data_IF_286500817402
#
_entry.id   IF_286500817402
#
_cell.length_a   1.000
_cell.length_b   1.000
_cell.length_c   1.000
_cell.angle_alpha   90.00
_cell.angle_beta   90.00
_cell.angle_gamma   90.00
#
_symmetry.space_group_name_H-M   'P 1'
#
loop_
_entity.id
_entity.type
_entity.pdbx_description
1 polymer ?
#
# COMPACT_ATOMS: atom_id res chain seq x y z
N UNK A 1 -14.54 -40.14 17.63
CA UNK A 1 -14.90 -40.37 19.19
C UNK A 1 -14.03 -39.76 20.28
N UNK A 2 -14.45 -39.06 20.94
CA UNK A 2 -15.48 -38.39 21.51
C UNK A 2 -15.34 -36.73 21.66
N UNK A 3 -16.50 -36.08 21.26
CA UNK A 3 -17.44 -35.53 21.77
C UNK A 3 -17.46 -34.88 23.15
N UNK A 4 -17.95 -33.68 23.10
CA UNK A 4 -18.29 -32.54 24.37
C UNK A 4 -19.02 -33.02 25.84
N UNK A 5 -18.81 -32.78 26.86
CA UNK A 5 -19.64 -31.57 27.12
C UNK A 5 -18.69 -30.46 27.84
N UNK A 6 -19.06 -28.96 28.17
CA UNK A 6 -20.37 -28.43 28.33
C UNK A 6 -21.00 -27.81 29.71
N UNK A 7 -21.51 -26.53 29.88
CA UNK A 7 -22.04 -26.33 31.32
C UNK A 7 -21.62 -25.98 32.29
N UNK A 8 -22.49 -24.90 33.21
CA UNK A 8 -23.37 -23.83 32.89
C UNK A 8 -23.33 -22.80 34.60
N UNK A 9 -23.35 -21.43 34.44
CA UNK A 9 -23.63 -20.25 35.68
C UNK A 9 -22.76 -20.09 36.35
N UNK A 10 -23.37 -19.67 37.72
CA UNK A 10 -24.75 -18.85 37.69
C UNK A 10 -24.35 -16.98 38.33
N UNK A 11 -25.11 -16.00 38.06
CA UNK A 11 -25.82 -14.91 38.81
C UNK A 11 -25.05 -13.76 39.70
N UNK A 12 -25.35 -12.58 39.81
CA UNK A 12 -26.28 -11.81 39.53
C UNK A 12 -26.00 -10.70 39.77
N UNK A 13 -26.86 -9.57 40.08
CA UNK A 13 -28.62 -9.48 40.08
C UNK A 13 -28.91 -7.60 39.77
N UNK A 14 -29.56 -7.05 39.72
CA UNK A 14 -31.12 -6.91 39.70
C UNK A 14 -31.34 -5.68 40.58
N UNK A 15 -32.15 -4.31 39.14
CA UNK A 15 -33.58 -3.30 40.12
C UNK A 15 -33.47 -2.68 38.46
N UNK A 16 -34.84 -2.35 38.63
CA UNK A 16 -35.87 -2.21 39.14
C UNK A 16 -35.61 -0.40 39.54
N UNK A 17 -37.11 0.35 39.83
CA UNK A 17 -38.11 0.45 38.59
C UNK A 17 -38.08 1.60 37.90
N UNK A 18 -38.86 2.19 37.21
CA UNK A 18 -40.73 2.09 37.31
C UNK A 18 -41.43 3.11 36.45
N UNK A 19 -42.92 3.38 36.29
CA UNK A 19 -43.67 3.48 35.18
C UNK A 19 -44.49 4.98 35.75
N UNK A 20 -45.38 5.58 34.56
CA UNK A 20 -46.40 6.44 35.34
C UNK A 20 -46.12 8.34 34.65
N UNK A 21 -46.63 9.47 34.35
CA UNK A 21 -47.89 9.39 34.14
C UNK A 21 -48.84 10.86 33.54
N UNK A 22 -48.92 10.99 32.50
CA UNK A 22 -49.81 11.94 31.83
C UNK A 22 -49.89 13.48 32.25
N UNK A 23 -49.63 14.68 31.46
CA UNK A 23 -50.49 15.71 31.13
C UNK A 23 -50.33 16.72 32.58
N UNK A 24 -50.30 18.43 32.03
CA UNK A 24 -51.04 19.15 31.79
C UNK A 24 -50.21 20.43 31.42
N UNK A 25 -50.78 21.32 30.70
CA UNK A 25 -50.62 22.50 30.05
C UNK A 25 -49.73 23.99 30.96
N UNK A 26 -49.15 24.47 30.39
CA UNK A 26 -48.52 25.67 30.32
C UNK A 26 -47.93 26.60 29.44
N UNK A 27 -48.14 28.02 29.01
CA UNK A 27 -47.69 28.83 28.54
C UNK A 27 -46.21 29.51 28.35
N UNK A 28 -45.38 29.22 27.29
CA UNK A 28 -43.90 29.96 27.23
C UNK A 28 -43.99 30.49 26.23
N UNK A 29 -42.90 31.77 25.73
CA UNK A 29 -43.08 32.53 24.63
C UNK A 29 -41.34 32.23 24.26
N UNK A 30 -40.91 32.03 23.22
CA UNK A 30 -39.49 32.34 22.40
C UNK A 30 -38.24 31.30 22.95
N UNK A 31 -37.56 31.28 22.10
CA UNK A 31 -36.39 31.76 20.81
C UNK A 31 -36.37 31.08 19.94
N UNK A 32 -35.51 32.00 18.76
CA UNK A 32 -35.06 31.32 17.48
C UNK A 32 -34.28 29.90 17.57
N UNK A 33 -34.33 29.25 16.43
CA UNK A 33 -33.63 28.66 15.59
C UNK A 33 -34.50 28.00 14.15
N UNK A 34 -34.29 28.47 13.17
CA UNK A 34 -35.06 28.02 12.02
C UNK A 34 -33.81 27.02 11.48
N UNK A 35 -34.41 25.85 11.36
CA UNK A 35 -33.58 24.70 10.81
C UNK A 35 -34.18 24.69 9.40
N UNK A 36 -33.78 24.86 8.40
CA UNK A 36 -34.05 24.44 7.09
C UNK A 36 -32.65 24.06 6.59
N UNK A 37 -32.71 22.35 5.73
CA UNK A 37 -31.61 21.57 5.72
C UNK A 37 -30.45 22.62 4.28
N UNK A 38 -29.33 22.94 4.27
CA UNK A 38 -28.38 23.02 3.11
C UNK A 38 -28.69 21.99 2.42
N UNK A 39 -29.23 21.10 1.18
CA UNK A 39 -28.99 19.92 0.30
C UNK A 39 -27.15 19.96 0.23
N UNK A 40 -26.51 18.97 0.31
CA UNK A 40 -25.24 18.69 -0.17
C UNK A 40 -25.31 18.46 -1.06
N UNK A 41 -24.73 19.99 -1.85
CA UNK A 41 -24.38 20.04 -3.08
C UNK A 41 -23.25 18.97 -3.61
N UNK A 42 -23.60 18.07 -4.32
CA UNK A 42 -22.54 16.99 -4.87
C UNK A 42 -21.68 17.71 -5.85
N UNK A 43 -20.69 17.93 -4.92
CA UNK A 43 -19.14 18.17 -5.85
C UNK A 43 -19.07 17.82 -7.03
N UNK A 44 -18.92 18.37 -8.06
CA UNK A 44 -18.96 17.11 -8.92
C UNK A 44 -17.31 17.23 -9.46
N UNK A 45 -17.14 16.07 -8.75
CA UNK A 45 -15.53 14.97 -8.59
C UNK A 45 -15.67 15.44 -10.53
N UNK A 46 -14.30 15.83 -10.83
CA UNK A 46 -13.89 16.12 -11.86
C UNK A 46 -13.79 15.19 -13.19
N UNK A 47 -14.66 14.54 -13.89
CA UNK A 47 -13.92 13.19 -15.07
C UNK A 47 -12.91 13.11 -15.76
N UNK A 48 -12.28 12.94 -15.09
CA UNK A 48 -10.71 12.82 -15.71
C UNK A 48 -10.90 11.68 -15.96
N UNK A 49 -10.45 11.62 -17.56
CA UNK A 49 -10.80 10.31 -18.63
C UNK A 49 -9.59 9.48 -17.32
N UNK A 50 -10.17 8.42 -16.94
CA UNK A 50 -9.13 7.58 -16.56
C UNK A 50 -7.46 7.30 -17.06
N UNK A 51 -7.11 8.08 -15.88
CA UNK A 51 -5.77 8.21 -16.14
C UNK A 51 -4.82 6.78 -16.04
N UNK A 52 -4.41 5.98 -16.73
CA UNK A 52 -3.99 4.98 -17.17
C UNK A 52 -2.19 5.08 -16.48
N UNK A 53 -1.99 4.52 -15.08
CA UNK A 53 -0.39 4.89 -15.28
C UNK A 53 0.51 3.39 -15.53
N UNK A 54 1.62 3.35 -15.78
CA UNK A 54 2.62 2.36 -15.57
C UNK A 54 3.18 2.71 -14.82
N UNK A 55 3.27 1.47 -13.78
CA UNK A 55 4.89 1.26 -12.94
C UNK A 55 5.62 0.26 -13.00
N UNK A 56 6.55 0.70 -12.51
CA UNK A 56 7.54 0.16 -12.33
C UNK A 56 8.48 -0.21 -10.62
N UNK A 57 8.03 -1.24 -10.20
CA UNK A 57 7.85 -1.41 -8.59
C UNK A 57 9.75 -2.68 -8.69
N UNK A 58 10.28 -2.52 -7.26
CA UNK A 58 10.95 -3.36 -7.07
C UNK A 58 10.53 -4.11 -5.40
N UNK A 59 10.85 -5.25 -6.08
CA UNK A 59 10.74 -6.31 -5.04
C UNK A 59 12.14 -6.95 -4.26
N UNK A 60 12.14 -6.92 -2.98
CA UNK A 60 13.53 -7.70 -2.54
C UNK A 60 12.99 -8.19 -1.57
N UNK A 61 13.82 -9.08 -1.13
CA UNK A 61 13.73 -10.46 0.42
C UNK A 61 14.64 -11.20 0.63
N UNK A 62 14.87 -10.97 2.08
CA UNK A 62 15.57 -12.22 2.42
C UNK A 62 15.36 -12.83 3.59
N UNK A 63 14.70 -12.74 4.29
CA UNK A 63 13.57 -13.74 5.37
C UNK A 63 12.81 -14.63 4.55
N UNK A 64 12.55 -15.84 5.18
CA UNK A 64 11.54 -17.20 5.34
C UNK A 64 11.87 -18.06 4.01
N UNK A 65 10.40 -18.45 2.91
CA UNK A 65 10.89 -18.50 1.86
C UNK A 65 10.48 -17.21 1.02
N UNK A 66 11.75 -17.09 0.27
CA UNK A 66 12.36 -16.00 -0.57
C UNK A 66 11.52 -16.46 -2.01
N UNK A 67 10.92 -17.32 -2.08
CA UNK A 67 10.64 -17.62 -3.60
C UNK A 67 9.02 -16.92 -3.42
N UNK A 68 8.52 -17.91 -2.37
CA UNK A 68 7.00 -17.79 -2.20
C UNK A 68 6.22 -16.28 -1.73
N UNK A 69 7.58 -15.80 -0.63
CA UNK A 69 7.56 -14.38 -0.67
C UNK A 69 7.06 -12.80 -1.84
N UNK A 70 8.38 -13.71 -3.20
CA UNK A 70 8.06 -12.81 -3.60
C UNK A 70 7.13 -13.02 -5.11
N UNK A 71 6.48 -14.39 -5.01
CA UNK A 71 5.32 -14.55 -5.74
C UNK A 71 4.07 -14.42 -5.33
N UNK A 72 3.60 -14.13 -3.51
CA UNK A 72 2.55 -13.93 -3.23
C UNK A 72 2.60 -12.19 -3.25
N UNK A 73 3.82 -11.50 -3.37
CA UNK A 73 3.66 -10.17 -3.55
C UNK A 73 3.27 -10.05 -4.79
N UNK A 74 3.78 -10.86 -5.76
CA UNK A 74 3.58 -10.15 -7.35
C UNK A 74 1.69 -10.63 -7.49
N UNK A 75 1.54 -12.06 -6.99
CA UNK A 75 -0.36 -12.26 -6.73
C UNK A 75 -0.78 -10.67 -6.29
N UNK A 76 -0.47 -10.36 -4.80
CA UNK A 76 -1.37 -8.86 -4.60
C UNK A 76 -1.00 -7.97 -5.22
N UNK A 77 0.07 -7.64 -5.75
CA UNK A 77 0.21 -6.95 -6.68
C UNK A 77 -1.39 -6.45 -7.96
N UNK A 78 -1.13 -7.76 -9.10
CA UNK A 78 -2.04 -8.36 -9.79
C UNK A 78 -3.38 -7.85 -8.88
N UNK A 79 -3.80 -8.64 -7.89
CA UNK A 79 -5.50 -8.12 -7.02
C UNK A 79 -5.29 -6.92 -6.52
N UNK A 80 -4.44 -6.03 -6.49
CA UNK A 80 -4.62 -5.09 -5.40
C UNK A 80 -3.99 -3.34 -6.28
N UNK A 81 -3.24 -3.87 -7.18
CA UNK A 81 -2.96 -2.64 -7.83
C UNK A 81 -3.36 -2.76 -9.30
N UNK A 82 -2.69 -3.54 -9.72
CA UNK A 82 -3.72 -3.31 -11.35
C UNK A 82 -2.73 -4.80 -12.08
N UNK A 83 -2.69 -4.91 -13.35
CA UNK A 83 -2.41 -5.21 -14.59
C UNK A 83 -1.41 -5.47 -14.44
N UNK A 84 -0.33 -6.85 -13.97
CA UNK A 84 1.52 -7.34 -14.03
C UNK A 84 1.49 -7.32 -15.62
N UNK A 85 2.32 -6.79 -16.04
CA UNK A 85 2.29 -6.25 -17.73
C UNK A 85 3.36 -7.45 -17.45
N UNK A 86 4.42 -7.35 -16.65
CA UNK A 86 5.69 -8.04 -16.77
C UNK A 86 6.30 -8.09 -15.37
N UNK A 87 7.40 -9.52 -15.12
CA UNK A 87 7.88 -9.58 -13.79
C UNK A 87 9.13 -10.53 -14.48
N UNK A 88 10.39 -9.91 -13.94
CA UNK A 88 11.73 -10.16 -14.01
C UNK A 88 12.26 -11.62 -13.61
N UNK A 89 13.07 -11.73 -14.13
CA UNK A 89 14.18 -13.35 -13.26
C UNK A 89 14.03 -12.76 -12.07
N UNK A 90 14.86 -13.71 -11.09
CA UNK A 90 14.51 -13.72 -9.71
C UNK A 90 15.91 -13.96 -9.61
N UNK A 91 16.70 -12.37 -8.97
CA UNK A 91 18.04 -12.00 -8.78
C UNK A 91 18.40 -12.57 -7.19
N UNK A 92 19.36 -13.58 -7.16
CA UNK A 92 19.96 -13.40 -5.68
C UNK A 92 21.17 -12.58 -5.19
N UNK A 93 21.33 -11.45 -4.32
CA UNK A 93 22.41 -10.66 -4.59
C UNK A 93 23.12 -10.90 -2.98
N UNK A 94 23.67 -10.09 -2.63
CA UNK A 94 24.32 -9.95 -1.39
C UNK A 94 23.26 -8.73 -0.96
N UNK A 95 22.81 -8.45 0.02
CA UNK A 95 22.66 -7.48 1.27
C UNK A 95 23.53 -6.06 0.99
N UNK A 96 22.97 -4.87 0.86
CA UNK A 96 23.81 -3.62 0.50
C UNK A 96 23.15 -2.53 1.69
N UNK A 97 24.27 -2.04 1.89
CA UNK A 97 24.47 -0.93 3.08
C UNK A 97 24.58 -1.43 4.22
N UNK A 98 24.42 -2.87 4.40
CA UNK A 98 24.82 -3.39 5.70
C UNK A 98 25.17 -5.16 5.54
N UNK A 99 25.21 -5.66 6.91
CA UNK A 99 26.03 -6.74 6.97
C UNK A 99 25.00 -7.93 6.96
N UNK A 100 25.02 -9.14 6.56
CA UNK A 100 24.12 -10.51 7.32
C UNK A 100 24.30 -11.79 6.60
N UNK A 101 24.06 -12.83 7.14
CA UNK A 101 23.86 -13.72 6.38
C UNK A 101 23.14 -14.06 5.44
N UNK A 102 21.91 -13.73 5.51
CA UNK A 102 20.52 -13.81 4.12
C UNK A 102 21.00 -13.15 3.45
N UNK A 103 21.05 -13.46 2.02
CA UNK A 103 21.08 -13.37 0.58
C UNK A 103 19.88 -12.79 0.05
N UNK A 104 19.68 -11.52 -0.29
CA UNK A 104 18.25 -11.27 -0.86
C UNK A 104 18.39 -12.07 -2.09
N UNK A 105 17.00 -12.22 -2.36
CA UNK A 105 16.24 -12.33 -3.62
C UNK A 105 15.68 -11.02 -3.92
N UNK A 106 15.58 -10.94 -5.32
CA UNK A 106 15.13 -9.27 -5.84
C UNK A 106 14.68 -10.00 -7.17
N UNK A 107 13.18 -8.61 -7.56
CA UNK A 107 12.85 -8.80 -8.70
C UNK A 107 12.37 -7.63 -9.44
N UNK A 108 11.83 -6.79 -10.34
CA UNK A 108 11.51 -5.58 -10.62
C UNK A 108 9.70 -6.26 -11.50
N UNK A 109 8.89 -5.15 -11.04
CA UNK A 109 7.33 -5.79 -11.92
C UNK A 109 7.17 -4.72 -12.61
N UNK A 110 6.81 -4.55 -13.51
CA UNK A 110 5.62 -3.74 -14.74
C UNK A 110 4.20 -4.19 -14.19
N UNK A 111 3.69 -2.87 -13.83
CA UNK A 111 1.94 -3.48 -13.35
C UNK A 111 1.50 -1.91 -13.97
N UNK A 112 0.40 -2.19 -14.87
CA UNK A 112 -0.85 -1.04 -15.18
C UNK A 112 -1.98 -0.82 -14.76
N UNK A 113 -2.14 0.64 -14.00
CA UNK A 113 -3.13 0.79 -13.53
C UNK A 113 -4.14 2.00 -13.32
N UNK A 114 -5.29 2.63 -12.92
CA UNK A 114 -5.68 3.85 -13.23
C UNK A 114 -5.23 4.13 -11.64
N UNK A 115 -5.16 3.53 -10.60
CA UNK A 115 -4.51 4.08 -9.24
C UNK A 115 -3.28 5.09 -9.40
N UNK A 116 -3.51 6.60 -8.50
CA UNK A 116 -2.12 7.63 -8.81
C UNK A 116 -1.09 7.08 -7.44
N UNK A 117 -0.26 7.76 -7.82
CA UNK A 117 1.47 7.34 -7.03
C UNK A 117 1.20 7.52 -5.70
N UNK A 118 0.06 8.27 -5.09
CA UNK A 118 -0.14 8.04 -3.55
C UNK A 118 -0.51 6.80 -2.95
N UNK A 119 -2.08 6.41 -3.77
CA UNK A 119 -2.63 5.43 -3.48
C UNK A 119 -2.17 4.12 -3.84
N UNK A 120 -0.69 3.66 -5.02
CA UNK A 120 -0.21 2.67 -5.05
C UNK A 120 0.95 2.42 -3.90
N UNK A 121 1.16 3.61 -3.45
CA UNK A 121 2.27 3.56 -2.19
C UNK A 121 1.90 3.28 -1.10
N UNK A 122 0.69 3.69 -1.17
CA UNK A 122 -0.52 3.23 0.30
C UNK A 122 -0.86 1.48 0.24
N UNK A 123 -1.22 1.13 -1.25
CA UNK A 123 -1.11 -0.37 -1.32
C UNK A 123 0.11 -0.75 -1.32
N UNK A 124 1.39 -0.56 -1.97
CA UNK A 124 2.49 -1.43 -1.35
C UNK A 124 2.34 -1.28 0.38
N UNK A 125 2.56 -0.77 1.06
CA UNK A 125 3.17 -0.15 2.29
C UNK A 125 1.79 -1.08 3.39
N UNK A 126 1.19 -1.28 2.50
CA UNK A 126 -0.58 -2.74 2.96
C UNK A 126 0.09 -4.02 3.04
N UNK A 127 0.42 -3.94 1.70
CA UNK A 127 1.09 -5.49 1.33
C UNK A 127 2.31 -5.98 1.91
N UNK A 128 3.11 -5.16 2.58
CA UNK A 128 4.36 -4.96 2.96
C UNK A 128 4.00 -5.76 3.82
N UNK A 129 2.91 -5.02 5.50
CA UNK A 129 2.73 -5.31 6.53
C UNK A 129 2.22 -6.76 6.30
N UNK A 130 1.17 -7.06 5.43
CA UNK A 130 0.29 -8.31 5.15
C UNK A 130 1.53 -9.68 5.09
N UNK A 131 2.21 -8.97 4.45
CA UNK A 131 3.41 -10.37 4.16
C UNK A 131 3.93 -10.24 5.58
N UNK A 132 4.24 -9.82 6.43
CA UNK A 132 4.74 -9.79 7.60
C UNK A 132 5.62 -8.43 7.82
N UNK A 133 6.45 -7.56 7.24
CA UNK A 133 7.46 -6.29 7.51
C UNK A 133 6.65 -5.72 8.29
N UNK A 134 6.46 -5.48 10.22
CA UNK A 134 6.23 -4.82 10.98
C UNK A 134 6.65 -3.50 11.23
N UNK A 135 7.97 -3.55 10.76
CA UNK A 135 8.59 -2.08 10.60
C UNK A 135 9.92 -2.30 9.03
N UNK A 136 10.02 -0.58 9.38
CA UNK A 136 10.75 0.12 8.61
C UNK A 136 11.97 0.32 9.28
N UNK A 137 12.81 0.66 7.75
CA UNK A 137 14.53 1.05 8.09
C UNK A 137 13.92 2.01 9.56
N UNK A 138 14.64 2.32 10.34
CA UNK A 138 15.07 3.39 11.28
C UNK A 138 16.42 3.95 11.28
N UNK A 139 16.22 5.93 11.29
CA UNK A 139 18.10 6.06 10.95
C UNK A 139 18.58 5.93 9.84
N UNK A 140 18.33 5.69 8.79
CA UNK A 140 18.96 5.08 8.02
C UNK A 140 19.59 3.22 7.82
N UNK A 141 19.52 2.85 8.88
CA UNK A 141 19.96 1.44 9.23
C UNK A 141 19.28 0.37 8.35
N UNK A 142 19.76 0.04 7.42
CA UNK A 142 19.14 -1.34 6.89
C UNK A 142 19.16 -2.82 7.77
N UNK A 143 18.24 -3.54 7.31
CA UNK A 143 18.19 -4.99 8.15
C UNK A 143 17.36 -6.16 7.33
N UNK A 144 17.43 -7.18 7.73
CA UNK A 144 16.84 -8.26 6.95
C UNK A 144 15.16 -8.10 6.84
N UNK A 145 14.52 -8.42 5.77
CA UNK A 145 13.06 -8.77 5.80
C UNK A 145 12.78 -9.52 5.25
N UNK A 146 11.11 -9.99 5.60
CA UNK A 146 10.28 -11.00 4.58
C UNK A 146 9.76 -10.36 3.50
N UNK A 147 9.70 -8.99 2.99
CA UNK A 147 9.61 -8.47 1.69
C UNK A 147 9.87 -6.67 1.52
N UNK A 148 10.30 -6.15 0.75
CA UNK A 148 10.49 -5.12 0.44
C UNK A 148 9.95 -4.72 -0.82
N UNK A 149 8.88 -3.31 -1.13
CA UNK A 149 8.03 -2.97 -1.86
C UNK A 149 8.56 -1.67 -2.33
N UNK A 150 9.32 -1.04 -3.52
CA UNK A 150 9.96 0.02 -3.83
C UNK A 150 9.34 0.35 -4.80
N UNK A 151 8.25 1.56 -4.69
CA UNK A 151 7.93 2.14 -6.25
C UNK A 151 9.57 3.07 -7.19
N UNK A 152 9.60 2.54 -8.16
CA UNK A 152 10.96 2.62 -8.91
C UNK A 152 10.83 4.34 -10.16
N UNK A 153 9.72 3.78 -10.88
CA UNK A 153 9.12 4.63 -11.83
C UNK A 153 7.74 4.78 -11.96
N UNK A 154 7.24 5.90 -12.48
CA UNK A 154 5.94 5.92 -12.80
C UNK A 154 5.90 6.97 -14.20
N UNK A 155 4.81 6.17 -14.95
CA UNK A 155 4.61 7.18 -16.28
C UNK A 155 3.42 7.27 -16.60
N UNK A 156 2.79 8.32 -17.55
CA UNK A 156 1.61 8.08 -17.19
C UNK A 156 0.89 7.93 -18.43
N UNK A 157 -0.28 8.03 -19.22
CA UNK A 157 -0.91 7.41 -20.18
C UNK A 157 -0.19 7.87 -21.39
N UNK A 158 0.70 9.17 -21.28
CA UNK A 158 0.98 9.33 -22.81
C UNK A 158 2.38 8.94 -22.27
N UNK A 159 2.91 8.33 -22.03
CA UNK A 159 4.10 7.71 -21.59
C UNK A 159 5.34 8.58 -20.95
N UNK A 160 4.64 9.80 -20.20
CA UNK A 160 5.76 10.93 -19.79
C UNK A 160 6.03 10.55 -18.22
N UNK A 161 7.48 10.42 -17.95
CA UNK A 161 7.81 9.84 -16.85
C UNK A 161 7.17 11.21 -15.86
N UNK A 162 6.37 10.25 -14.95
CA UNK A 162 5.94 11.31 -13.66
C UNK A 162 7.01 11.39 -12.70
N UNK A 163 7.07 12.69 -12.36
CA UNK A 163 7.98 13.27 -11.57
C UNK A 163 7.45 13.93 -9.90
N UNK A 164 7.91 13.01 -8.93
CA UNK A 164 7.28 13.42 -7.61
C UNK A 164 8.59 13.86 -6.75
N UNK A 165 8.59 14.90 -5.89
CA UNK A 165 9.45 15.33 -5.26
C UNK A 165 8.39 15.74 -3.50
N UNK A 166 8.37 14.77 -3.11
CA UNK A 166 7.96 15.10 -1.62
C UNK A 166 8.21 14.43 -0.18
N UNK A 167 7.99 14.67 0.86
CA UNK A 167 8.11 14.02 2.25
C UNK A 167 7.92 12.80 2.24
N UNK A 168 6.89 12.13 1.32
CA UNK A 168 6.38 10.83 1.28
C UNK A 168 6.70 9.98 0.14
N UNK A 169 7.01 10.40 -0.90
CA UNK A 169 6.75 9.63 -2.27
C UNK A 169 8.06 10.42 -3.43
N UNK A 170 8.81 10.19 -3.64
CA UNK A 170 9.98 10.56 -4.52
C UNK A 170 10.04 9.70 -6.01
N UNK A 171 9.87 10.27 -7.27
CA UNK A 171 9.90 9.28 -7.98
C UNK A 171 10.87 10.72 -9.29
N UNK A 172 11.56 10.19 -10.67
CA UNK A 172 12.45 8.22 -9.97
C UNK A 172 12.75 8.43 -8.49
N UNK A 173 12.59 6.61 -8.28
CA UNK A 173 13.62 6.55 -6.88
C UNK A 173 14.72 6.84 -6.63
N UNK A 174 15.25 7.63 -5.89
CA UNK A 174 16.60 8.43 -5.87
C UNK A 174 17.79 7.41 -5.96
N UNK A 175 17.71 6.56 -5.27
CA UNK A 175 19.16 5.58 -5.02
C UNK A 175 18.92 4.52 -6.31
N UNK A 176 18.23 4.33 -7.38
CA UNK A 176 17.75 3.33 -8.11
C UNK A 176 18.81 2.79 -9.24
N UNK A 177 19.20 4.26 -9.49
CA UNK A 177 20.41 4.08 -10.30
C UNK A 177 21.57 3.65 -9.81
N UNK A 178 22.32 3.70 -8.43
CA UNK A 178 23.70 3.06 -7.20
C UNK A 178 23.57 1.93 -7.45
N UNK A 179 21.35 1.40 -6.98
CA UNK A 179 21.53 -0.49 -7.02
C UNK A 179 21.69 -0.99 -8.06
N UNK A 180 22.92 -1.55 -8.29
CA UNK A 180 22.17 -3.14 -9.38
C UNK A 180 21.54 -4.32 -9.48
N UNK A 181 21.31 -4.45 -7.96
CA UNK A 181 19.83 -5.24 -7.34
C UNK A 181 18.77 -4.70 -7.56
N UNK A 182 18.31 -3.48 -8.07
CA UNK A 182 17.22 -2.81 -8.85
C UNK A 182 17.37 -2.61 -10.27
N UNK A 183 18.66 -2.64 -10.81
CA UNK A 183 18.89 -1.63 -12.38
C UNK A 183 18.88 -3.31 -12.67
N UNK A 184 19.58 -4.05 -12.03
CA UNK A 184 19.57 -6.01 -13.61
C UNK A 184 17.71 -6.18 -13.48
N UNK A 185 17.25 -6.31 -12.44
CA UNK A 185 15.80 -6.89 -12.77
C UNK A 185 15.07 -5.81 -13.85
N UNK A 186 15.41 -4.59 -13.69
CA UNK A 186 14.85 -3.47 -14.44
C UNK A 186 15.65 -3.06 -15.96
N UNK A 187 16.33 -3.69 -15.88
CA UNK A 187 16.92 -4.08 -18.00
C UNK A 187 16.31 -5.06 -18.35
N UNK A 188 15.94 -5.81 -17.71
CA UNK A 188 15.47 -6.83 -18.31
C UNK A 188 14.17 -6.90 -18.77
N UNK A 189 13.26 -6.37 -17.61
CA UNK A 189 11.87 -6.48 -18.28
C UNK A 189 11.54 -4.48 -18.70
N UNK A 190 12.51 -3.76 -19.10
CA UNK A 190 12.13 -2.22 -19.84
C UNK A 190 13.63 -2.04 -20.29
N UNK A 191 14.25 -2.78 -21.04
CA UNK A 191 15.38 -1.96 -21.68
C UNK A 191 15.77 -0.59 -22.17
N UNK A 192 14.45 -0.59 -22.71
CA UNK A 192 14.34 1.33 -23.24
C UNK A 192 14.52 2.09 -22.38
N UNK A 193 13.59 2.19 -21.27
CA UNK A 193 12.77 2.82 -20.58
C UNK A 193 14.19 3.04 -19.71
N UNK A 194 15.09 1.90 -19.62
CA UNK A 194 16.49 2.05 -18.57
C UNK A 194 17.52 3.34 -19.54
N UNK A 195 16.98 3.23 -21.03
CA UNK A 195 18.63 3.58 -21.93
C UNK A 195 18.25 5.03 -21.89
N UNK A 196 16.48 5.09 -21.31
CA UNK A 196 16.21 7.03 -21.51
C UNK A 196 15.95 7.34 -20.15
N UNK A 197 16.14 6.82 -19.51
CA UNK A 197 16.80 7.39 -17.76
C UNK A 197 17.74 8.46 -17.97
N UNK A 198 18.02 9.93 -18.06
CA UNK A 198 19.13 10.07 -17.18
C UNK A 198 20.01 10.24 -16.47
N UNK A 199 20.91 9.69 -17.15
CA UNK A 199 22.20 9.63 -16.27
C UNK A 199 22.64 10.84 -15.51
N UNK A 200 23.06 10.91 -14.27
CA UNK A 200 23.90 11.55 -13.50
C UNK A 200 25.45 11.65 -14.29
N UNK A 201 25.74 12.78 -14.88
CA UNK A 201 27.56 12.94 -14.81
C UNK A 201 28.49 13.26 -14.01
#
# INVERSE_FOLDING_TARGET
>A
MKTIPLCRKSKGGVSEADEEGLDVFGEGRDESMSGAAAEPQANSSFFIPHSSFTYYLGLGTNLGDKRQNLQRAVELIGERIGEVVSLSSFYVTAPWGFSSENSFLNAAVCVRTGLPPLEVLQVTQRLEQELGRTHKSVDGVYSDRLIDIDLLLCFDADGTLVRIQTPQLVIPHPLMQEREFVMNPLREIAPEVVRQLPFSE
#
